data_IF_827675540703
#
_entry.id   IF_827675540703
#
_cell.length_a   1.000
_cell.length_b   1.000
_cell.length_c   1.000
_cell.angle_alpha   90.00
_cell.angle_beta   90.00
_cell.angle_gamma   90.00
#
_symmetry.space_group_name_H-M   'P 1'
#
loop_
_entity.id
_entity.type
_entity.pdbx_description
1 polymer ?
#
# COMPACT_ATOMS: atom_id res chain seq x y z
N UNK A 1 12.43 -1.86 23.57
CA UNK A 1 11.82 -1.04 22.65
C UNK A 1 9.89 -1.00 23.05
N UNK A 2 9.90 0.21 23.92
CA UNK A 2 8.57 -0.38 24.72
C UNK A 2 7.28 -0.19 23.30
N UNK A 3 6.18 -0.75 23.80
CA UNK A 3 4.68 -0.56 23.35
C UNK A 3 4.54 1.26 22.48
N UNK A 4 4.84 1.91 23.02
CA UNK A 4 5.08 3.48 22.46
C UNK A 4 5.60 3.53 21.83
N UNK A 5 7.19 3.69 21.78
CA UNK A 5 8.06 3.70 20.56
C UNK A 5 8.00 2.83 19.15
N UNK A 6 6.77 1.32 19.61
CA UNK A 6 6.31 0.87 18.47
C UNK A 6 5.35 1.34 17.98
N UNK A 7 4.12 1.85 18.44
CA UNK A 7 2.93 2.40 17.79
C UNK A 7 3.14 3.81 17.45
N UNK A 8 4.09 4.60 17.53
CA UNK A 8 4.84 5.88 16.99
C UNK A 8 5.34 5.37 15.63
N UNK A 9 6.61 4.38 15.16
CA UNK A 9 6.74 3.82 13.63
C UNK A 9 5.82 3.05 13.29
N UNK A 10 4.74 2.49 13.52
CA UNK A 10 3.91 2.10 13.19
C UNK A 10 2.88 3.18 12.57
N UNK A 11 2.75 4.62 13.25
CA UNK A 11 1.83 5.63 12.68
C UNK A 11 2.99 6.67 11.89
N UNK A 12 3.80 6.46 12.00
CA UNK A 12 5.58 6.93 11.02
C UNK A 12 5.40 6.89 9.50
N UNK A 13 5.27 5.40 10.13
CA UNK A 13 5.16 4.32 8.31
C UNK A 13 3.52 4.71 7.42
N UNK A 14 3.23 4.57 8.55
CA UNK A 14 1.05 5.22 7.83
C UNK A 14 1.24 6.75 7.38
N UNK A 15 1.73 7.58 8.18
CA UNK A 15 1.77 9.06 7.49
C UNK A 15 2.82 9.13 6.30
N UNK A 16 3.68 8.16 5.94
CA UNK A 16 4.63 7.98 4.63
C UNK A 16 3.77 7.55 4.04
N UNK A 17 2.94 6.34 4.05
CA UNK A 17 2.28 5.84 2.99
C UNK A 17 1.63 6.67 2.98
N UNK A 18 0.71 7.25 2.81
CA UNK A 18 -0.22 8.18 2.85
C UNK A 18 -0.20 9.25 1.99
N UNK A 19 1.53 9.84 2.51
CA UNK A 19 1.59 10.59 1.61
C UNK A 19 2.14 10.25 -0.14
N UNK A 20 2.17 8.72 -0.14
CA UNK A 20 2.61 8.20 -1.23
C UNK A 20 1.54 8.06 -1.90
N UNK A 21 0.34 6.94 -1.52
CA UNK A 21 -0.63 7.18 -1.61
C UNK A 21 -1.76 8.31 -2.27
N UNK A 22 -1.22 9.80 -1.56
CA UNK A 22 -1.82 10.97 -2.18
C UNK A 22 -0.33 11.66 -3.12
N UNK A 23 0.61 10.96 -3.78
CA UNK A 23 1.45 11.94 -4.48
C UNK A 23 0.38 11.51 -5.99
N UNK A 24 0.12 12.31 -6.75
CA UNK A 24 -0.47 12.42 -8.43
C UNK A 24 0.73 11.59 -8.83
N UNK A 25 2.10 12.19 -9.02
CA UNK A 25 2.84 11.49 -9.31
C UNK A 25 3.26 10.12 -9.52
N UNK A 26 3.22 9.34 -7.89
CA UNK A 26 3.33 8.06 -7.70
C UNK A 26 2.01 7.05 -8.50
N UNK A 27 0.93 7.62 -8.64
CA UNK A 27 -0.64 6.96 -8.66
C UNK A 27 -0.67 7.09 -9.86
N UNK A 28 0.21 7.97 -10.88
CA UNK A 28 0.52 8.34 -12.25
C UNK A 28 1.46 7.57 -12.55
N UNK A 29 2.35 6.85 -11.87
CA UNK A 29 3.18 6.32 -12.13
C UNK A 29 3.01 4.69 -12.39
N UNK A 30 2.41 4.24 -11.17
CA UNK A 30 1.74 2.97 -10.57
C UNK A 30 0.63 2.97 -11.46
N UNK A 31 0.04 3.51 -12.29
CA UNK A 31 -0.69 3.70 -13.57
C UNK A 31 -0.56 3.22 -14.49
N UNK A 32 0.75 3.28 -15.17
CA UNK A 32 1.45 3.58 -16.32
C UNK A 32 2.18 2.34 -16.33
N UNK A 33 2.32 1.42 -15.36
CA UNK A 33 2.88 0.09 -15.20
C UNK A 33 1.84 -0.85 -15.08
N UNK A 34 1.16 -0.01 -14.51
CA UNK A 34 -0.14 -1.65 -14.34
C UNK A 34 -0.70 -1.41 -15.82
N UNK A 35 -1.08 -0.27 -16.47
CA UNK A 35 -1.39 -0.52 -17.90
C UNK A 35 -0.39 -0.80 -18.95
N UNK A 36 0.98 -1.16 -18.89
CA UNK A 36 1.97 -1.50 -19.32
C UNK A 36 2.43 -3.04 -19.01
N UNK A 37 1.91 -3.54 -17.72
CA UNK A 37 2.04 -4.84 -17.53
C UNK A 37 0.32 -5.45 -18.17
N UNK A 38 -0.42 -4.91 -18.26
CA UNK A 38 -1.26 -5.40 -18.62
C UNK A 38 -1.32 -5.61 -20.18
N UNK A 39 -1.08 -4.71 -20.90
CA UNK A 39 -0.72 -4.49 -22.83
C UNK A 39 0.23 -5.73 -22.52
N UNK A 40 1.35 -5.83 -22.51
CA UNK A 40 2.74 -6.48 -22.37
C UNK A 40 1.80 -7.93 -22.51
N UNK A 41 0.57 -8.61 -20.90
CA UNK A 41 0.11 -9.47 -21.17
C UNK A 41 -0.88 -9.90 -22.06
N UNK A 42 -1.44 -8.66 -22.75
CA UNK A 42 -2.48 -9.17 -23.58
C UNK A 42 -1.88 -9.14 -25.08
N UNK A 43 -0.45 -9.00 -25.32
CA UNK A 43 0.36 -9.00 -26.59
C UNK A 43 1.28 -10.32 -26.33
N UNK A 44 1.34 -11.22 -25.42
CA UNK A 44 1.93 -12.61 -24.88
C UNK A 44 1.41 -13.67 -26.06
N UNK A 45 2.22 -14.47 -26.38
CA UNK A 45 1.19 -15.69 -27.30
C UNK A 45 0.35 -16.54 -25.70
N UNK A 46 -0.37 -16.77 -26.63
CA UNK A 46 -1.32 -17.62 -26.06
C UNK A 46 -0.97 -19.03 -25.33
N UNK A 47 0.41 -19.62 -25.84
CA UNK A 47 1.29 -20.65 -25.81
C UNK A 47 2.57 -20.43 -25.08
N UNK A 48 2.62 -19.29 -24.22
CA UNK A 48 3.44 -18.85 -23.85
C UNK A 48 3.30 -18.41 -21.95
N UNK A 49 3.52 -19.40 -21.86
CA UNK A 49 2.93 -19.91 -20.16
C UNK A 49 3.65 -19.02 -19.19
N UNK A 50 5.05 -19.11 -19.39
CA UNK A 50 6.55 -18.31 -18.56
C UNK A 50 6.19 -17.17 -18.89
N UNK A 51 6.26 -16.54 -20.08
CA UNK A 51 5.95 -14.94 -20.02
C UNK A 51 4.64 -14.69 -19.78
N UNK A 52 3.45 -15.41 -19.64
CA UNK A 52 2.16 -14.55 -19.34
C UNK A 52 1.97 -14.66 -17.54
N UNK A 53 2.94 -16.00 -17.15
CA UNK A 53 3.05 -15.35 -15.93
C UNK A 53 3.49 -14.71 -15.06
N UNK A 54 4.95 -14.49 -15.91
CA UNK A 54 5.95 -12.80 -15.29
C UNK A 54 5.52 -11.77 -15.51
N UNK A 55 4.17 -11.52 -16.17
CA UNK A 55 3.78 -10.71 -16.95
C UNK A 55 2.30 -10.52 -15.71
N UNK A 56 1.79 -11.23 -15.54
CA UNK A 56 1.09 -11.77 -14.21
C UNK A 56 1.23 -11.00 -12.88
N UNK A 57 2.79 -12.10 -12.54
CA UNK A 57 3.29 -11.66 -11.58
C UNK A 57 3.98 -10.07 -11.27
N UNK A 58 4.32 -9.38 -12.46
CA UNK A 58 4.47 -8.05 -12.47
C UNK A 58 3.29 -6.99 -12.26
N UNK A 59 2.35 -7.61 -12.72
CA UNK A 59 0.98 -6.66 -12.33
C UNK A 59 0.58 -6.89 -10.77
N UNK A 60 0.50 -8.50 -10.81
CA UNK A 60 0.23 -8.61 -8.94
C UNK A 60 1.18 -7.81 -7.96
N UNK A 61 2.44 -7.55 -8.29
CA UNK A 61 2.95 -6.99 -7.29
C UNK A 61 3.08 -5.58 -7.13
N UNK A 62 2.62 -4.83 -7.94
CA UNK A 62 1.85 -3.33 -8.42
C UNK A 62 0.83 -3.23 -7.79
N UNK A 63 0.08 -4.12 -7.49
CA UNK A 63 -1.60 -4.15 -6.59
C UNK A 63 -1.01 -4.41 -4.96
N UNK A 64 -0.07 -5.24 -5.02
CA UNK A 64 0.44 -5.72 -3.81
C UNK A 64 1.10 -4.19 -2.93
N UNK A 65 1.94 -3.42 -3.78
CA UNK A 65 2.53 -2.45 -3.20
C UNK A 65 1.70 -1.46 -2.66
N UNK A 66 0.37 -1.12 -3.81
CA UNK A 66 -0.69 0.03 -3.44
C UNK A 66 -1.42 -0.94 -2.07
N UNK A 67 -1.72 -2.51 -2.47
CA UNK A 67 -2.51 -2.53 -0.82
C UNK A 67 -1.48 -2.30 0.37
N UNK A 68 -0.50 -3.11 0.09
CA UNK A 68 0.64 -2.56 1.60
C UNK A 68 0.28 -1.06 2.25
N UNK A 69 0.25 -0.46 1.13
CA UNK A 69 0.41 1.39 1.38
C UNK A 69 -0.68 1.23 2.57
N UNK A 70 -2.08 0.91 1.79
CA UNK A 70 -3.30 1.10 2.20
C UNK A 70 -3.60 0.65 3.94
N UNK A 71 -2.86 -0.51 3.31
CA UNK A 71 -2.55 -1.13 5.07
C UNK A 71 -1.91 -0.54 6.30
N UNK A 72 -0.94 -0.18 6.19
CA UNK A 72 0.16 0.96 6.58
C UNK A 72 -1.34 2.33 7.10
N UNK A 73 -1.92 2.83 6.05
CA UNK A 73 -2.76 4.25 6.37
C UNK A 73 -3.89 3.38 7.81
N UNK A 74 -4.26 1.86 7.04
CA UNK A 74 -5.40 1.42 8.42
C UNK A 74 -5.02 1.78 9.53
N UNK A 75 -3.63 0.77 9.95
CA UNK A 75 -3.25 0.77 11.11
C UNK A 75 -3.09 1.78 11.70
N UNK A 76 -2.66 3.15 11.23
CA UNK A 76 -2.33 4.30 11.93
C UNK A 76 -3.39 4.90 12.45
N UNK A 77 -4.39 4.90 11.17
CA UNK A 77 -5.96 5.53 11.76
C UNK A 77 -6.06 4.66 12.98
N UNK A 78 -5.94 3.52 12.96
CA UNK A 78 -6.63 2.58 14.44
C UNK A 78 -5.97 2.68 15.08
N UNK A 79 -4.52 2.96 15.32
CA UNK A 79 -3.60 3.24 16.20
C UNK A 79 -4.14 4.63 16.89
N UNK A 80 -4.74 5.75 16.45
CA UNK A 80 -4.73 7.25 16.75
C UNK A 80 -6.17 6.95 17.23
N UNK A 81 -7.09 6.75 16.22
CA UNK A 81 -8.64 6.30 17.32
C UNK A 81 -8.87 5.71 18.21
N UNK A 82 -7.97 4.91 18.84
CA UNK A 82 -7.49 3.65 20.16
C UNK A 82 -7.10 5.07 20.99
N UNK A 83 -6.07 6.20 20.57
CA UNK A 83 -5.51 6.43 21.33
C UNK A 83 -6.20 7.82 21.82
N UNK A 84 -7.13 8.58 20.95
CA UNK A 84 -8.10 9.46 21.39
C UNK A 84 -9.23 8.85 22.02
N UNK A 85 -9.70 7.64 21.64
CA UNK A 85 -10.89 6.85 22.79
C UNK A 85 -10.04 6.88 24.36
N UNK A 86 -8.92 6.05 24.51
CA UNK A 86 -8.44 6.17 25.44
C UNK A 86 -8.11 7.46 26.58
N UNK A 87 -7.65 8.48 26.19
CA UNK A 87 -7.50 9.67 26.57
C UNK A 87 -8.97 10.15 26.76
N UNK A 88 -9.95 10.39 25.88
CA UNK A 88 -10.77 10.79 26.39
C UNK A 88 -11.93 10.16 27.48
N UNK A 89 -11.72 9.04 28.09
CA UNK A 89 -12.22 8.22 28.96
C UNK A 89 -11.27 8.60 30.25
N UNK A 90 -10.15 9.22 30.35
CA UNK A 90 -9.81 9.44 31.77
C UNK A 90 -9.61 11.13 32.21
N UNK A 91 -10.98 11.91 31.26
CA UNK A 91 -11.06 13.04 31.35
C UNK A 91 -12.86 13.27 32.42
N UNK A 92 -13.15 11.33 32.39
CA UNK A 92 -14.76 11.46 33.08
C UNK A 92 -14.27 11.09 34.84
#
# INVERSE_FOLDING_TARGET
MNTEDQQEKMIAQGVAAEQLLKSDIFNSTINNLVEASFQTFTSTNSNDVDERERCYHHYRALVDIVQTLQQRVSIKDEIITKTEDDNNQEEE
#
